data_IF_382711291067
#
_entry.id   IF_382711291067
#
_cell.length_a   1.000
_cell.length_b   1.000
_cell.length_c   1.000
_cell.angle_alpha   90.00
_cell.angle_beta   90.00
_cell.angle_gamma   90.00
#
_symmetry.space_group_name_H-M   'P 1'
#
loop_
_entity.id
_entity.type
_entity.pdbx_description
1 polymer ?
#
# COMPACT_ATOMS: atom_id res chain seq x y z
N UNK A 1 40.79 2.56 -44.59
CA UNK A 1 41.30 3.83 -45.45
C UNK A 1 40.37 4.68 -45.86
N UNK A 2 40.71 6.01 -45.98
CA UNK A 2 40.27 6.85 -46.91
C UNK A 2 38.65 6.99 -47.21
N UNK A 3 37.86 8.24 -47.16
CA UNK A 3 38.05 9.10 -47.01
C UNK A 3 37.02 10.23 -48.11
N UNK A 4 36.67 11.02 -46.77
CA UNK A 4 35.80 12.55 -46.72
C UNK A 4 35.18 13.04 -48.30
N UNK A 5 33.86 12.98 -48.16
CA UNK A 5 33.29 14.06 -49.00
C UNK A 5 32.33 15.06 -48.53
N UNK A 6 32.35 16.63 -48.46
CA UNK A 6 31.34 17.51 -47.86
C UNK A 6 31.21 18.00 -49.37
N UNK A 7 29.79 18.29 -49.37
CA UNK A 7 29.69 19.78 -50.26
C UNK A 7 28.22 20.42 -49.52
N UNK A 8 28.24 21.44 -49.17
CA UNK A 8 27.13 22.61 -48.61
C UNK A 8 25.45 23.06 -49.80
N UNK A 9 24.94 24.01 -49.01
CA UNK A 9 24.05 25.03 -49.32
C UNK A 9 23.75 25.76 -48.45
N UNK A 10 23.98 27.73 -48.58
CA UNK A 10 24.12 28.50 -47.86
C UNK A 10 23.16 30.00 -47.99
N UNK A 11 22.64 30.67 -47.24
CA UNK A 11 22.34 32.08 -47.63
C UNK A 11 21.08 31.46 -46.96
N UNK A 12 20.49 33.00 -46.36
CA UNK A 12 21.19 34.24 -45.76
C UNK A 12 20.15 35.43 -45.24
N UNK A 13 20.79 36.20 -44.50
CA UNK A 13 20.02 37.24 -43.98
C UNK A 13 18.82 37.13 -42.65
N UNK A 14 18.88 38.07 -41.57
CA UNK A 14 19.25 39.35 -41.43
C UNK A 14 18.12 40.28 -40.66
N UNK A 15 18.18 40.55 -39.16
CA UNK A 15 17.63 41.35 -38.89
C UNK A 15 17.51 41.60 -37.36
N UNK A 16 18.35 42.82 -36.91
CA UNK A 16 18.60 43.63 -35.72
C UNK A 16 18.35 43.24 -34.66
N UNK A 17 18.96 43.34 -33.58
CA UNK A 17 19.17 44.02 -32.45
C UNK A 17 18.02 44.64 -31.82
N UNK A 18 17.49 44.39 -30.13
CA UNK A 18 16.77 44.61 -29.42
C UNK A 18 17.03 44.08 -28.00
N UNK A 19 17.62 44.69 -27.05
CA UNK A 19 17.84 44.85 -25.93
C UNK A 19 16.61 43.87 -24.87
N UNK A 20 17.16 43.11 -24.03
CA UNK A 20 16.18 42.31 -23.15
C UNK A 20 16.85 42.09 -21.49
N UNK A 21 16.77 43.22 -20.74
CA UNK A 21 17.69 43.19 -19.22
C UNK A 21 17.48 41.93 -19.04
N UNK A 22 18.76 41.30 -19.06
CA UNK A 22 19.04 40.40 -17.27
C UNK A 22 18.46 40.59 -16.40
N UNK A 23 16.98 40.32 -15.94
CA UNK A 23 16.59 40.55 -14.43
C UNK A 23 17.28 38.50 -14.26
N UNK A 24 17.97 38.46 -13.23
CA UNK A 24 18.35 37.35 -12.36
C UNK A 24 17.18 36.77 -11.59
N UNK A 25 16.41 35.41 -11.62
CA UNK A 25 15.53 35.36 -10.78
C UNK A 25 14.35 34.08 -11.51
N UNK A 26 15.43 33.30 -11.37
CA UNK A 26 14.17 31.45 -11.96
C UNK A 26 14.50 30.58 -11.05
N UNK A 27 13.68 30.20 -10.06
CA UNK A 27 13.58 28.96 -9.16
C UNK A 27 12.59 27.52 -10.57
N UNK A 28 14.24 27.22 -10.79
CA UNK A 28 13.74 25.90 -11.52
C UNK A 28 12.47 24.73 -11.18
N UNK A 29 11.54 25.26 -11.21
CA UNK A 29 10.15 24.45 -11.03
C UNK A 29 10.64 23.22 -11.68
N UNK A 30 10.88 21.56 -10.51
CA UNK A 30 10.92 20.80 -11.18
C UNK A 30 9.59 19.91 -12.15
N UNK A 31 8.58 20.53 -12.07
CA UNK A 31 7.78 20.20 -12.98
C UNK A 31 8.01 20.36 -14.49
N UNK A 32 8.52 21.30 -14.91
CA UNK A 32 9.06 21.38 -16.10
C UNK A 32 10.30 20.26 -16.80
N UNK A 33 10.71 19.59 -16.25
CA UNK A 33 11.94 18.66 -16.74
C UNK A 33 11.07 17.01 -16.87
N UNK A 34 10.12 17.18 -16.11
CA UNK A 34 9.43 15.72 -16.35
C UNK A 34 8.20 15.51 -17.61
N UNK A 35 8.36 16.81 -18.20
CA UNK A 35 7.25 16.63 -19.09
C UNK A 35 7.35 15.74 -20.51
N UNK A 36 8.45 15.24 -20.55
CA UNK A 36 8.91 14.61 -21.64
C UNK A 36 8.96 13.01 -21.90
N UNK A 37 8.90 12.29 -20.19
CA UNK A 37 9.40 10.77 -20.34
C UNK A 37 8.03 10.14 -20.31
N UNK A 38 7.09 10.94 -19.71
CA UNK A 38 5.58 10.59 -19.00
C UNK A 38 4.97 9.09 -19.98
N UNK A 39 5.55 9.09 -21.01
CA UNK A 39 4.59 8.32 -21.61
C UNK A 39 4.64 6.34 -21.86
N UNK A 40 5.70 5.99 -20.86
CA UNK A 40 6.38 4.21 -20.90
C UNK A 40 5.93 3.36 -19.89
N UNK A 41 5.29 4.08 -18.56
CA UNK A 41 5.80 3.53 -17.57
C UNK A 41 4.43 3.44 -16.89
N UNK A 42 2.83 3.30 -17.25
CA UNK A 42 1.61 3.63 -16.51
C UNK A 42 1.15 2.52 -17.04
N UNK A 43 1.26 1.64 -16.24
CA UNK A 43 0.81 0.80 -15.27
C UNK A 43 1.04 0.45 -13.88
N UNK A 44 0.65 1.53 -12.81
CA UNK A 44 0.63 1.52 -11.23
C UNK A 44 -0.19 2.36 -11.00
N UNK A 45 -0.94 2.04 -10.12
CA UNK A 45 -2.33 3.22 -9.80
C UNK A 45 -1.41 4.66 -8.96
N UNK A 46 -2.27 6.00 -9.01
CA UNK A 46 -2.11 6.77 -8.33
C UNK A 46 -2.06 6.45 -6.70
N UNK A 47 -0.47 6.29 -6.30
CA UNK A 47 -0.09 5.76 -5.19
C UNK A 47 -0.34 7.18 -4.14
N UNK A 48 -1.41 7.64 -3.39
CA UNK A 48 -0.99 8.73 -2.18
C UNK A 48 0.01 8.30 -1.64
N UNK A 49 0.84 8.74 -1.21
CA UNK A 49 2.46 8.22 -0.51
C UNK A 49 1.71 8.45 0.97
N UNK A 50 1.02 7.50 1.59
CA UNK A 50 0.39 7.62 3.07
C UNK A 50 1.45 7.85 3.77
N UNK A 51 0.92 8.78 4.40
CA UNK A 51 1.39 9.75 5.42
C UNK A 51 2.35 11.19 4.91
N UNK A 52 2.50 10.93 4.02
CA UNK A 52 2.91 12.95 3.14
C UNK A 52 2.61 13.69 4.42
N UNK A 53 1.46 13.94 4.53
CA UNK A 53 0.72 15.13 5.59
C UNK A 53 1.26 15.23 6.65
N UNK A 54 1.35 13.73 7.58
CA UNK A 54 1.97 13.57 9.18
C UNK A 54 3.14 14.07 8.58
N UNK A 55 4.43 13.53 8.13
CA UNK A 55 5.41 13.63 7.60
C UNK A 55 5.77 15.33 7.96
N UNK A 56 5.07 16.22 6.87
CA UNK A 56 4.82 17.77 7.17
C UNK A 56 4.40 18.41 8.20
N UNK A 57 3.50 17.60 9.06
CA UNK A 57 3.02 17.71 10.48
C UNK A 57 4.28 18.08 10.92
N UNK A 58 5.10 16.80 11.25
CA UNK A 58 6.15 16.36 12.13
C UNK A 58 6.93 17.44 11.75
N UNK A 59 7.55 17.68 10.20
CA UNK A 59 8.63 18.83 9.98
C UNK A 59 8.32 20.00 10.36
N UNK A 60 7.17 20.70 10.60
CA UNK A 60 6.48 21.95 10.72
C UNK A 60 6.56 22.05 12.07
N UNK A 61 6.32 21.42 13.11
CA UNK A 61 5.91 21.43 14.25
C UNK A 61 7.61 21.25 15.15
N UNK A 62 8.26 20.69 14.40
CA UNK A 62 9.86 20.46 14.93
C UNK A 62 10.30 21.71 14.07
N UNK A 63 10.26 22.95 13.51
CA UNK A 63 10.51 23.47 13.31
C UNK A 63 11.50 23.58 12.40
N UNK A 64 11.55 22.46 11.36
CA UNK A 64 12.76 22.16 9.95
C UNK A 64 11.95 22.67 9.24
N UNK A 65 10.67 22.98 8.73
CA UNK A 65 9.91 23.53 7.88
C UNK A 65 9.28 24.56 8.42
N UNK A 66 8.90 25.90 7.17
CA UNK A 66 7.56 26.79 7.43
C UNK A 66 6.51 25.62 7.63
N UNK A 67 5.57 25.79 8.51
CA UNK A 67 4.36 24.95 7.91
C UNK A 67 3.49 24.96 6.43
N UNK A 68 3.07 26.34 6.66
CA UNK A 68 3.10 26.65 4.78
C UNK A 68 3.70 25.98 3.38
N UNK A 69 5.05 25.77 4.18
CA UNK A 69 6.35 25.42 2.66
C UNK A 69 5.64 23.55 2.99
N UNK A 70 6.17 23.38 4.00
CA UNK A 70 5.32 21.61 4.63
C UNK A 70 3.90 21.28 4.08
N UNK A 71 3.46 22.26 3.94
CA UNK A 71 1.73 21.70 3.48
C UNK A 71 1.84 21.58 1.99
N UNK A 72 2.23 22.67 1.11
CA UNK A 72 2.66 22.71 -0.50
C UNK A 72 3.68 21.71 -0.51
N UNK A 73 4.74 20.94 0.19
CA UNK A 73 5.64 20.08 -0.05
C UNK A 73 4.98 18.91 -0.30
N UNK A 74 4.16 19.09 0.66
CA UNK A 74 3.63 17.42 0.63
C UNK A 74 2.25 17.44 -0.59
N UNK A 75 1.48 18.27 -0.49
CA UNK A 75 0.69 18.80 -2.15
C UNK A 75 1.58 18.37 -3.47
N UNK A 76 2.77 18.85 -3.39
CA UNK A 76 3.90 18.21 -4.24
C UNK A 76 4.29 16.71 -4.36
N UNK A 77 4.09 16.17 -3.31
CA UNK A 77 4.51 14.85 -3.13
C UNK A 77 3.69 14.29 -3.84
N UNK A 78 2.93 14.35 -3.02
CA UNK A 78 1.07 13.65 -4.14
C UNK A 78 1.34 13.71 -5.29
N UNK A 79 1.60 15.07 -6.08
CA UNK A 79 1.28 15.21 -7.34
C UNK A 79 2.48 14.30 -8.02
N UNK A 80 3.87 14.24 -7.27
CA UNK A 80 5.31 13.95 -7.98
C UNK A 80 4.85 12.22 -7.89
N UNK A 81 4.33 11.58 -7.36
CA UNK A 81 4.72 10.02 -7.26
C UNK A 81 5.49 9.64 -6.34
N UNK A 82 6.31 10.80 -5.41
CA UNK A 82 7.44 10.32 -4.33
C UNK A 82 7.11 10.77 -2.65
N UNK A 83 7.20 10.26 -2.46
CA UNK A 83 7.61 10.53 -0.75
C UNK A 83 7.79 12.30 -0.25
N UNK A 84 7.42 12.19 0.56
CA UNK A 84 7.69 14.08 0.89
C UNK A 84 9.05 14.25 1.29
N UNK A 85 10.15 13.27 1.99
CA UNK A 85 11.31 12.92 2.30
C UNK A 85 12.18 13.27 0.79
N UNK A 86 11.95 12.34 0.35
CA UNK A 86 12.22 12.39 -1.34
C UNK A 86 12.40 14.01 -1.47
N UNK A 87 11.61 14.26 -1.59
CA UNK A 87 11.40 15.83 -2.12
C UNK A 87 12.26 17.17 -1.44
N UNK A 88 12.22 16.90 -0.06
CA UNK A 88 12.59 17.70 1.03
C UNK A 88 14.42 17.45 1.21
N UNK A 89 14.85 16.50 0.75
CA UNK A 89 16.41 15.98 0.46
C UNK A 89 16.87 16.22 -1.16
N UNK A 90 15.79 16.04 -1.98
CA UNK A 90 15.99 16.57 -3.56
C UNK A 90 16.55 17.80 -3.26
N UNK A 91 15.83 18.57 -2.66
CA UNK A 91 15.76 20.43 -3.03
C UNK A 91 16.97 21.18 -1.73
N UNK A 92 17.45 19.83 -0.77
CA UNK A 92 17.97 20.04 0.64
C UNK A 92 17.32 21.14 1.40
N UNK A 93 15.90 21.02 1.58
CA UNK A 93 15.10 21.83 2.46
C UNK A 93 15.74 21.60 4.43
N UNK A 94 16.11 20.47 4.32
CA UNK A 94 16.21 19.20 5.16
C UNK A 94 16.90 18.77 5.95
N UNK A 95 18.20 18.58 6.53
CA UNK A 95 19.16 17.40 6.62
C UNK A 95 18.35 16.18 7.14
N UNK A 96 19.29 15.68 6.64
CA UNK A 96 18.90 13.95 5.74
C UNK A 96 18.77 13.19 7.33
N UNK A 97 19.47 13.62 8.36
CA UNK A 97 19.33 12.66 9.54
C UNK A 97 17.92 13.58 10.51
N UNK A 98 17.62 14.83 10.27
CA UNK A 98 16.50 15.50 10.31
C UNK A 98 15.12 14.91 9.78
N UNK A 99 15.41 14.69 8.76
CA UNK A 99 14.23 13.83 7.93
C UNK A 99 13.59 12.55 8.12
N UNK A 100 15.28 11.63 8.90
CA UNK A 100 14.94 10.20 9.07
C UNK A 100 13.97 10.18 10.58
N UNK A 101 14.74 10.65 11.28
CA UNK A 101 14.06 11.34 13.14
C UNK A 101 12.48 11.60 12.38
N UNK A 102 12.01 12.41 11.42
CA UNK A 102 10.46 12.74 11.75
C UNK A 102 9.78 11.50 10.88
N UNK A 103 10.39 11.00 9.47
CA UNK A 103 9.43 9.39 9.48
C UNK A 103 9.80 8.22 10.53
N UNK A 104 10.80 8.22 11.31
CA UNK A 104 10.43 7.47 12.46
C UNK A 104 9.53 8.01 13.45
N UNK A 105 9.68 9.09 13.77
CA UNK A 105 8.34 9.63 14.82
C UNK A 105 7.01 9.35 14.01
N UNK A 106 6.51 9.38 12.65
CA UNK A 106 5.90 8.95 12.13
C UNK A 106 5.21 7.76 12.02
N UNK A 107 5.94 6.77 11.79
CA UNK A 107 5.63 5.01 11.72
C UNK A 107 6.08 4.88 13.10
N UNK A 108 6.40 5.35 14.17
CA UNK A 108 6.61 5.00 15.33
C UNK A 108 7.76 3.52 15.88
N UNK A 109 8.29 3.85 14.80
CA UNK A 109 9.64 2.45 14.36
C UNK A 109 10.88 3.52 14.80
N UNK A 110 11.53 2.41 14.83
CA UNK A 110 13.22 2.18 14.74
C UNK A 110 13.90 2.42 13.16
N UNK A 111 14.47 3.31 13.10
CA UNK A 111 15.58 4.12 11.60
C UNK A 111 16.57 3.01 11.48
N UNK A 112 16.67 3.13 9.76
CA UNK A 112 17.86 2.39 9.51
C UNK A 112 18.28 3.61 8.45
N UNK A 113 19.19 4.07 9.38
CA UNK A 113 20.33 4.82 8.03
C UNK A 113 21.02 4.73 7.11
N UNK A 114 21.40 5.56 6.61
CA UNK A 114 22.25 5.46 5.23
C UNK A 114 23.35 4.38 5.29
N UNK A 115 24.47 4.70 6.50
CA UNK A 115 25.39 3.73 6.78
C UNK A 115 25.15 2.46 6.47
N UNK A 116 23.86 1.71 7.46
CA UNK A 116 23.51 0.29 7.53
C UNK A 116 22.96 0.11 6.21
N UNK A 117 22.35 0.79 5.61
CA UNK A 117 22.59 0.44 4.20
C UNK A 117 23.49 0.41 3.27
N UNK A 118 24.73 0.53 3.22
CA UNK A 118 25.69 1.06 2.27
C UNK A 118 26.42 -0.54 2.14
N UNK A 119 26.29 -1.16 3.27
CA UNK A 119 27.50 -1.97 3.65
C UNK A 119 26.71 -3.30 4.07
N UNK A 120 25.85 -4.29 3.12
CA UNK A 120 24.74 -5.10 3.44
C UNK A 120 25.73 -6.56 3.10
N UNK A 121 25.78 -6.98 4.09
CA UNK A 121 26.55 -8.56 3.78
C UNK A 121 25.69 -9.65 2.43
N UNK A 122 26.61 -10.06 1.57
CA UNK A 122 26.25 -10.65 0.67
C UNK A 122 24.96 -12.25 0.99
N UNK A 123 25.41 -12.88 2.22
CA UNK A 123 24.47 -13.76 3.10
C UNK A 123 23.25 -13.44 3.15
N UNK A 124 22.94 -11.92 3.93
CA UNK A 124 21.79 -11.42 4.18
C UNK A 124 20.76 -10.98 3.04
N UNK A 125 21.45 -11.03 1.56
CA UNK A 125 20.78 -10.20 0.50
C UNK A 125 20.31 -11.50 -0.26
N UNK A 126 20.70 -12.82 0.25
CA UNK A 126 20.36 -13.82 -0.37
C UNK A 126 19.06 -14.33 0.51
N UNK A 127 19.00 -13.82 1.60
CA UNK A 127 17.46 -14.38 2.27
C UNK A 127 16.12 -13.96 1.36
N UNK A 128 16.50 -12.51 1.24
CA UNK A 128 15.25 -11.87 0.39
C UNK A 128 15.57 -11.72 -1.14
N UNK A 129 14.70 -12.35 -1.94
CA UNK A 129 14.76 -12.71 -3.14
C UNK A 129 15.11 -11.04 -3.97
N UNK A 130 15.58 -10.99 -5.34
CA UNK A 130 15.31 -9.38 -5.69
C UNK A 130 13.82 -8.54 -6.24
N UNK A 131 13.33 -9.81 -6.28
CA UNK A 131 11.80 -9.53 -6.94
C UNK A 131 10.78 -9.48 -5.72
N UNK A 132 11.11 -9.88 -4.17
CA UNK A 132 10.62 -9.71 -3.52
C UNK A 132 11.16 -8.10 -2.59
N UNK A 133 12.50 -8.07 -2.63
CA UNK A 133 13.15 -7.16 -1.98
C UNK A 133 12.42 -5.53 -2.76
N UNK A 134 12.53 -5.45 -4.19
CA UNK A 134 12.05 -4.80 -5.36
C UNK A 134 9.99 -4.14 -4.93
N UNK A 135 9.57 -5.43 -4.67
CA UNK A 135 8.15 -5.38 -5.08
C UNK A 135 7.26 -4.59 -3.54
N UNK A 136 8.29 -5.14 -2.69
CA UNK A 136 7.92 -4.65 -0.78
C UNK A 136 9.10 -3.64 -0.90
N UNK A 137 9.52 -3.17 -1.81
CA UNK A 137 10.43 -1.72 -0.95
C UNK A 137 11.51 -1.77 -0.23
N UNK A 138 11.96 -3.34 0.17
CA UNK A 138 12.49 -3.41 1.68
C UNK A 138 14.05 -4.43 1.12
N UNK A 139 14.79 -3.98 1.89
CA UNK A 139 16.06 -4.29 1.53
C UNK A 139 16.75 -4.63 3.33
N UNK A 140 16.78 -5.73 3.33
CA UNK A 140 17.96 -6.45 4.75
C UNK A 140 18.95 -5.98 5.27
N UNK A 141 19.25 -5.55 6.20
CA UNK A 141 20.61 -5.04 6.78
C UNK A 141 21.05 -5.60 8.35
N UNK A 142 20.33 -6.30 8.76
CA UNK A 142 21.29 -7.30 9.79
C UNK A 142 20.52 -8.27 10.61
N UNK A 143 21.07 -9.14 10.98
CA UNK A 143 20.62 -10.46 11.52
C UNK A 143 21.35 -11.09 13.00
N UNK A 144 20.62 -10.30 13.93
CA UNK A 144 20.92 -11.75 15.10
C UNK A 144 19.83 -12.35 15.27
N UNK A 145 20.71 -13.81 15.36
CA UNK A 145 20.13 -14.84 15.94
C UNK A 145 19.10 -14.94 14.80
N UNK A 146 17.87 -15.07 14.95
CA UNK A 146 16.70 -15.45 14.39
C UNK A 146 15.91 -14.28 13.55
N UNK A 147 16.55 -13.08 14.11
CA UNK A 147 15.82 -11.81 13.83
C UNK A 147 16.55 -10.98 12.76
N UNK A 148 16.01 -10.60 11.56
CA UNK A 148 16.46 -9.74 10.55
C UNK A 148 16.00 -8.50 10.49
N UNK A 149 16.41 -7.67 11.06
CA UNK A 149 16.12 -6.17 10.81
C UNK A 149 16.43 -6.01 9.02
N UNK A 150 14.90 -5.18 8.54
CA UNK A 150 14.92 -4.93 7.19
C UNK A 150 14.54 -3.77 6.89
N UNK A 151 14.70 -2.56 6.39
CA UNK A 151 14.64 -1.24 6.55
C UNK A 151 13.53 -1.38 5.12
N UNK A 152 12.52 -0.93 5.26
CA UNK A 152 11.06 -0.62 5.01
C UNK A 152 11.02 0.78 4.31
N UNK A 153 10.20 0.98 2.95
CA UNK A 153 9.53 2.15 2.94
C UNK A 153 8.52 2.36 4.08
N UNK A 154 7.40 1.38 3.92
CA UNK A 154 6.37 1.24 5.13
C UNK A 154 6.84 0.45 6.21
N UNK A 155 7.37 0.73 7.04
CA UNK A 155 7.69 -0.28 8.56
C UNK A 155 6.18 -1.16 9.01
N UNK A 156 4.99 -0.17 8.92
CA UNK A 156 3.98 -0.81 9.28
C UNK A 156 2.94 -1.51 8.59
N UNK A 157 3.57 -1.71 7.76
CA UNK A 157 2.42 -2.57 6.51
C UNK A 157 2.87 -4.40 7.40
N UNK A 158 2.64 -4.56 7.72
CA UNK A 158 2.26 -6.17 8.18
C UNK A 158 1.87 -7.73 7.13
N UNK A 159 1.46 -6.98 5.88
CA UNK A 159 1.29 -8.54 5.34
C UNK A 159 2.96 -8.26 4.50
N UNK A 160 3.20 -7.52 4.38
CA UNK A 160 4.51 -7.08 3.87
C UNK A 160 6.10 -8.33 5.01
N UNK A 161 5.67 -7.62 6.09
CA UNK A 161 6.42 -8.49 7.50
C UNK A 161 5.71 -9.64 7.54
N UNK A 162 4.70 -10.80 7.46
CA UNK A 162 4.19 -11.96 6.88
C UNK A 162 4.14 -12.39 6.18
N UNK A 163 4.69 -11.69 4.80
CA UNK A 163 5.19 -12.44 3.80
C UNK A 163 6.98 -12.86 3.65
N UNK A 164 7.36 -11.31 4.16
CA UNK A 164 9.05 -11.63 4.35
C UNK A 164 9.35 -12.60 5.36
N UNK A 165 8.35 -13.07 6.80
CA UNK A 165 8.74 -13.80 7.90
C UNK A 165 8.62 -15.42 7.23
N UNK A 166 7.55 -15.43 5.99
CA UNK A 166 7.57 -16.79 5.37
C UNK A 166 8.55 -16.89 4.45
N UNK A 167 9.29 -16.05 3.62
CA UNK A 167 10.13 -16.38 2.70
C UNK A 167 11.29 -16.49 3.35
N UNK A 168 11.60 -16.06 4.57
CA UNK A 168 12.72 -15.80 5.23
C UNK A 168 13.28 -16.82 6.43
N UNK A 169 11.96 -17.06 6.83
CA UNK A 169 11.63 -18.17 8.44
C UNK A 169 12.15 -17.43 9.36
N UNK A 170 12.44 -16.03 9.05
CA UNK A 170 13.39 -15.47 10.17
C UNK A 170 11.97 -14.14 11.21
N UNK A 171 11.98 -13.93 12.20
CA UNK A 171 11.57 -13.08 12.75
C UNK A 171 11.45 -11.61 12.05
N UNK A 172 10.75 -10.84 11.45
CA UNK A 172 10.76 -9.63 11.10
C UNK A 172 10.90 -8.67 11.79
N UNK A 173 11.89 -7.66 11.64
CA UNK A 173 12.26 -6.38 12.70
C UNK A 173 12.03 -5.05 11.18
N UNK A 174 10.87 -4.53 11.17
CA UNK A 174 10.77 -3.35 10.16
C UNK A 174 11.23 -1.55 10.34
N UNK A 175 11.94 -1.79 9.59
CA UNK A 175 12.80 -0.07 10.28
C UNK A 175 12.22 1.01 9.01
N UNK A 176 12.02 2.40 9.86
CA UNK A 176 11.59 2.91 8.80
C UNK A 176 12.86 3.79 8.04
N UNK A 177 12.74 3.48 6.91
CA UNK A 177 13.87 4.08 6.23
C UNK A 177 13.48 5.34 4.57
N UNK A 178 14.27 6.61 4.62
CA UNK A 178 14.48 7.18 3.23
C UNK A 178 13.43 6.77 2.31
N UNK A 179 13.07 7.30 1.51
CA UNK A 179 12.96 6.15 0.25
C UNK A 179 13.64 6.57 -0.93
N UNK A 180 14.67 7.67 -1.06
CA UNK A 180 15.72 7.48 -2.10
C UNK A 180 16.89 6.10 -1.50
N UNK A 181 16.78 6.31 0.01
CA UNK A 181 17.92 5.12 0.22
C UNK A 181 17.81 4.32 0.48
N UNK A 182 16.08 3.59 0.38
CA UNK A 182 15.90 2.28 -0.17
C UNK A 182 16.29 2.28 -1.81
N UNK A 183 15.67 3.42 -2.22
CA UNK A 183 16.12 3.05 -3.71
C UNK A 183 17.69 2.89 -3.85
N UNK A 184 18.21 3.62 -3.12
CA UNK A 184 20.09 3.42 -3.59
C UNK A 184 20.38 2.01 -2.94
N UNK A 185 19.85 1.48 -1.89
CA UNK A 185 20.25 0.44 -1.17
C UNK A 185 19.68 -0.89 -2.46
N UNK A 186 18.02 -0.53 -3.15
CA UNK A 186 18.07 -2.22 -3.75
C UNK A 186 19.05 -2.07 -5.59
N UNK A 187 18.74 -0.89 -5.70
CA UNK A 187 19.87 -0.67 -6.58
C UNK A 187 21.63 -0.85 -6.52
N UNK A 188 21.77 -0.95 -5.74
CA UNK A 188 23.17 -1.35 -5.06
C UNK A 188 23.63 -2.70 -4.81
N UNK A 189 22.66 -3.55 -4.10
CA UNK A 189 22.49 -4.74 -3.77
C UNK A 189 21.73 -5.82 -4.57
N UNK A 190 20.62 -5.53 -5.44
CA UNK A 190 19.62 -6.23 -5.94
C UNK A 190 19.96 -5.94 -7.51
N UNK A 191 20.38 -4.78 -7.65
CA UNK A 191 20.65 -4.41 -9.31
C UNK A 191 19.28 -3.59 -9.80
N UNK A 192 18.28 -3.55 -8.79
CA UNK A 192 16.78 -2.68 -9.24
C UNK A 192 17.30 -1.38 -9.80
N UNK A 193 16.47 -0.94 -11.24
CA UNK A 193 16.47 0.41 -11.65
C UNK A 193 16.36 1.82 -10.97
N UNK A 194 17.08 2.46 -10.75
CA UNK A 194 16.64 3.63 -9.98
C UNK A 194 16.13 4.85 -10.91
N UNK A 195 15.08 5.66 -9.75
CA UNK A 195 14.16 6.46 -10.50
C UNK A 195 14.90 7.69 -11.20
N UNK A 196 15.02 8.15 -12.42
CA UNK A 196 16.17 9.05 -13.16
C UNK A 196 15.96 10.59 -12.29
N UNK A 197 14.97 10.60 -11.58
CA UNK A 197 15.29 11.79 -10.51
C UNK A 197 16.24 11.42 -9.71
N UNK A 198 16.22 10.30 -8.75
CA UNK A 198 17.09 9.86 -7.74
C UNK A 198 18.56 9.59 -8.57
N UNK A 199 18.91 8.94 -9.13
CA UNK A 199 20.11 8.68 -10.09
C UNK A 199 21.14 9.67 -10.20
N UNK A 200 20.05 10.92 -11.18
CA UNK A 200 20.91 12.19 -10.93
C UNK A 200 21.19 12.93 -9.94
N UNK A 201 20.48 12.91 -8.67
CA UNK A 201 20.76 13.22 -7.75
C UNK A 201 22.29 12.56 -6.84
N UNK A 202 22.19 11.45 -6.80
CA UNK A 202 22.98 10.35 -6.29
C UNK A 202 24.66 10.72 -6.90
N UNK A 203 24.70 10.96 -8.41
CA UNK A 203 25.38 11.13 -9.48
C UNK A 203 25.91 12.79 -8.74
N UNK A 204 25.41 13.50 -8.64
CA UNK A 204 25.64 15.13 -7.89
C UNK A 204 26.26 14.83 -6.58
N UNK A 205 26.28 13.41 -6.28
CA UNK A 205 26.92 13.19 -4.61
C UNK A 205 26.48 12.53 -3.49
N UNK A 206 25.18 12.68 -4.33
CA UNK A 206 24.68 12.01 -3.11
C UNK A 206 24.36 12.24 -1.56
N UNK A 207 24.73 13.43 -0.95
CA UNK A 207 24.92 14.09 0.42
C UNK A 207 25.13 15.30 0.01
N UNK A 208 24.04 15.56 0.86
CA UNK A 208 23.55 17.28 1.24
C UNK A 208 24.69 17.36 2.05
N UNK A 209 25.63 18.29 1.56
CA UNK A 209 26.15 19.31 1.98
C UNK A 209 25.64 20.54 2.79
N UNK A 210 25.34 20.33 3.76
CA UNK A 210 24.30 21.34 4.75
C UNK A 210 24.91 22.58 4.50
N UNK A 211 24.43 23.47 3.42
CA UNK A 211 24.58 25.06 3.85
C UNK A 211 23.06 25.58 4.33
N UNK A 212 23.63 26.12 5.66
CA UNK A 212 22.61 26.34 6.01
C UNK A 212 21.93 27.41 5.35
N UNK A 213 20.29 27.25 5.49
CA UNK A 213 19.44 27.88 5.30
C UNK A 213 19.53 29.37 4.79
N UNK A 214 19.79 30.19 4.04
CA UNK A 214 20.14 31.04 4.04
C UNK A 214 19.56 31.98 4.44
N UNK A 215 19.60 33.14 5.51
CA UNK A 215 18.34 34.19 6.91
C UNK A 215 17.89 34.56 5.82
N UNK A 216 16.07 34.37 5.59
CA UNK A 216 14.93 34.29 4.91
C UNK A 216 15.11 36.08 5.31
N UNK A 217 14.78 36.84 4.92
CA UNK A 217 14.70 38.63 5.08
C UNK A 217 13.37 38.87 6.16
N UNK A 218 13.73 38.95 7.04
CA UNK A 218 13.19 39.29 8.73
C UNK A 218 11.87 39.95 7.58
N UNK A 219 10.33 39.37 7.63
CA UNK A 219 9.41 40.65 8.14
C UNK A 219 9.28 41.21 9.46
N UNK A 220 9.38 42.67 9.37
CA UNK A 220 9.48 43.25 11.10
C UNK A 220 8.33 42.78 11.27
N UNK A 221 8.19 42.47 13.02
CA UNK A 221 7.20 42.38 13.37
C UNK A 221 6.54 43.71 13.57
N UNK A 222 5.01 43.86 13.25
CA UNK A 222 4.58 44.78 13.46
C UNK A 222 4.51 44.78 15.12
N UNK A 223 4.69 46.28 15.01
CA UNK A 223 4.74 46.39 16.68
C UNK A 223 3.23 46.59 17.64
N UNK A 224 2.73 45.31 17.50
CA UNK A 224 1.64 45.86 18.56
C UNK A 224 1.35 46.70 19.82
N UNK A 225 0.62 47.54 20.06
CA UNK A 225 0.83 48.69 21.01
C UNK A 225 0.69 47.67 22.27
N UNK A 226 1.26 48.62 23.18
CA UNK A 226 1.28 47.69 24.90
C UNK A 226 -0.01 48.04 25.50
N UNK A 227 -0.80 47.00 26.09
CA UNK A 227 -1.81 47.34 27.17
C UNK A 227 -1.05 46.87 28.16
N UNK A 228 -1.99 48.21 29.38
CA UNK A 228 -1.25 48.58 30.34
C UNK A 228 -1.51 47.68 31.57
N UNK A 229 -1.02 47.44 32.92
CA UNK A 229 -0.98 46.38 33.78
C UNK A 229 -1.78 46.73 34.41
N UNK A 230 -2.40 45.07 35.10
CA UNK A 230 -3.13 45.03 36.29
C UNK A 230 -2.62 44.08 37.12
N UNK A 231 -2.22 44.61 38.72
CA UNK A 231 -1.37 44.58 39.70
C UNK A 231 -2.79 43.20 40.48
N UNK A 232 -2.33 42.07 41.30
CA UNK A 232 -2.75 41.13 41.60
C UNK A 232 -4.22 41.04 43.07
N UNK A 233 -4.35 40.02 42.87
CA UNK A 233 -5.42 39.25 43.87
C UNK A 233 -5.19 37.87 44.36
N UNK A 234 -4.37 37.61 45.82
CA UNK A 234 -4.07 36.39 46.43
C UNK A 234 -5.20 36.11 46.89
N UNK A 235 -5.41 35.08 47.92
CA UNK A 235 -5.03 33.55 47.67
C UNK A 235 -6.41 32.84 48.14
N UNK A 236 -5.95 31.71 47.46
CA UNK A 236 -6.97 30.76 48.89
C UNK A 236 -6.41 28.77 48.34
N UNK A 237 -6.07 28.20 49.48
CA UNK A 237 -5.01 27.10 49.95
C UNK A 237 -5.88 25.81 49.04
N UNK A 238 -4.76 24.38 49.22
CA UNK A 238 -5.61 23.45 49.16
C UNK A 238 -4.87 22.15 48.48
N UNK A 239 -3.74 21.74 49.35
CA UNK A 239 -3.35 20.45 49.51
C UNK A 239 -2.05 20.20 48.61
N UNK A 240 -0.92 19.95 49.35
CA UNK A 240 -0.05 18.44 48.74
C UNK A 240 -0.39 17.42 49.84
N UNK A 241 0.43 16.41 50.54
CA UNK A 241 0.67 15.28 49.06
C UNK A 241 0.17 14.23 48.94
N UNK A 242 -0.10 13.18 48.43
CA UNK A 242 0.01 11.59 48.39
C UNK A 242 0.53 10.54 47.45
N UNK A 243 2.07 10.06 48.65
CA UNK A 243 2.91 9.00 48.04
C UNK A 243 2.67 7.99 46.68
N UNK A 244 3.70 7.77 45.75
CA UNK A 244 4.05 6.79 45.20
C UNK A 244 4.48 5.69 46.03
N UNK A 245 4.22 4.32 46.01
CA UNK A 245 5.05 3.51 45.16
C UNK A 245 4.07 1.97 44.17
N UNK A 246 4.42 1.34 43.68
CA UNK A 246 5.74 1.28 42.81
C UNK A 246 4.76 0.45 41.58
N UNK A 247 6.31 0.89 40.82
CA UNK A 247 6.22 -0.02 39.30
C UNK A 247 5.77 -1.15 39.13
N UNK A 248 5.31 -2.31 38.64
CA UNK A 248 5.30 -3.31 38.08
C UNK A 248 5.22 -3.37 36.64
N UNK A 249 6.00 -3.32 36.04
CA UNK A 249 6.49 -4.25 34.88
C UNK A 249 5.67 -5.46 34.46
N UNK A 250 4.56 -5.81 33.91
CA UNK A 250 4.51 -7.23 33.11
C UNK A 250 5.89 -7.79 32.55
N UNK A 251 6.42 -8.54 33.24
CA UNK A 251 7.18 -9.24 32.55
C UNK A 251 6.80 -9.63 30.98
N UNK A 252 8.61 -10.54 29.70
CA UNK A 252 8.26 -10.51 29.10
C UNK A 252 7.09 -10.99 28.57
N UNK A 253 6.55 -11.45 27.31
CA UNK A 253 5.67 -12.19 26.97
C UNK A 253 6.59 -13.21 26.30
N UNK A 254 7.22 -13.84 27.08
CA UNK A 254 7.63 -15.61 26.64
C UNK A 254 6.49 -15.76 26.13
N UNK A 255 6.35 -16.20 24.60
CA UNK A 255 5.60 -17.07 23.99
C UNK A 255 6.14 -18.35 24.28
N UNK A 256 5.15 -19.13 24.90
CA UNK A 256 5.00 -20.81 25.36
C UNK A 256 5.26 -21.28 24.37
N UNK A 257 5.63 -22.45 24.48
CA UNK A 257 6.20 -23.36 23.58
C UNK A 257 5.13 -24.51 23.12
N UNK A 258 3.49 -24.09 23.47
CA UNK A 258 2.33 -24.54 22.84
C UNK A 258 2.01 -23.63 21.85
N UNK A 259 2.63 -22.48 21.51
CA UNK A 259 1.85 -22.09 20.49
C UNK A 259 2.90 -22.19 19.20
N UNK A 260 3.97 -22.18 18.83
CA UNK A 260 5.00 -23.26 18.14
C UNK A 260 4.54 -24.73 17.72
N UNK A 261 3.21 -25.33 18.05
CA UNK A 261 3.24 -26.82 18.18
C UNK A 261 1.89 -26.79 16.59
N UNK A 262 2.18 -25.82 15.70
CA UNK A 262 1.22 -25.89 14.54
C UNK A 262 1.70 -27.42 13.91
N UNK A 263 2.27 -27.86 13.50
CA UNK A 263 2.46 -29.62 12.68
C UNK A 263 3.34 -30.42 13.64
N UNK A 264 2.85 -31.23 14.40
CA UNK A 264 3.07 -32.63 14.44
C UNK A 264 1.57 -33.60 15.04
N UNK A 265 1.13 -34.23 14.01
CA UNK A 265 0.16 -35.17 14.42
C UNK A 265 -0.94 -35.37 13.88
N UNK A 266 -0.84 -36.17 11.98
CA UNK A 266 -1.73 -36.80 11.44
C UNK A 266 -2.06 -38.61 11.78
N UNK A 267 -2.42 -38.18 13.28
CA UNK A 267 -2.79 -39.78 13.63
C UNK A 267 -3.31 -39.85 14.62
N UNK A 268 -4.90 -39.47 15.12
CA UNK A 268 -6.09 -40.12 15.64
C UNK A 268 -7.57 -39.09 15.35
N UNK A 269 -7.60 -38.76 14.37
CA UNK A 269 -9.33 -38.36 14.25
C UNK A 269 -9.74 -39.02 12.92
N UNK A 270 -9.27 -39.97 12.50
CA UNK A 270 -10.19 -41.09 11.76
C UNK A 270 -10.94 -41.91 12.63
N UNK A 271 -11.79 -41.93 13.69
CA UNK A 271 -12.87 -42.41 14.14
C UNK A 271 -14.07 -41.70 15.11
N UNK A 272 -15.06 -42.52 14.56
CA UNK A 272 -16.28 -42.12 14.50
C UNK A 272 -17.15 -40.52 14.55
N UNK A 273 -17.80 -39.91 14.33
CA UNK A 273 -19.08 -40.89 13.34
C UNK A 273 -19.88 -40.12 12.81
N UNK A 274 -20.54 -40.42 11.52
CA UNK A 274 -22.11 -40.42 11.65
C UNK A 274 -23.38 -39.71 12.44
N UNK A 275 -23.87 -38.77 11.59
CA UNK A 275 -25.80 -38.83 12.01
C UNK A 275 -26.07 -37.10 10.83
N UNK A 276 -26.51 -37.71 9.64
CA UNK A 276 -27.37 -36.88 9.28
C UNK A 276 -28.96 -36.64 10.20
N UNK A 277 -29.51 -35.47 10.36
CA UNK A 277 -30.42 -35.34 9.39
C UNK A 277 -31.42 -34.02 9.13
N UNK A 278 -32.26 -34.63 7.98
CA UNK A 278 -33.20 -33.73 7.54
C UNK A 278 -33.66 -32.38 7.61
N UNK A 279 -34.17 -32.11 6.33
CA UNK A 279 -34.65 -30.40 5.63
C UNK A 279 -36.33 -30.76 6.19
N UNK A 280 -37.10 -29.38 6.43
CA UNK A 280 -38.26 -29.66 5.62
C UNK A 280 -38.68 -28.15 5.22
N UNK A 281 -39.81 -28.74 4.21
CA UNK A 281 -40.23 -27.40 3.17
C UNK A 281 -41.01 -26.88 3.37
N UNK A 282 -41.55 -26.26 1.65
CA UNK A 282 -42.32 -24.81 1.37
C UNK A 282 -43.77 -24.89 2.26
N UNK A 283 -44.20 -23.53 2.03
CA UNK A 283 -45.85 -22.92 2.02
C UNK A 283 -45.83 -21.71 1.78
N UNK A 284 -46.82 -21.05 1.12
CA UNK A 284 -46.08 -19.67 0.42
C UNK A 284 -47.78 -18.63 0.47
N UNK A 285 -47.85 -17.26 -0.16
CA UNK A 285 -47.53 -16.31 -0.01
C UNK A 285 -48.70 -14.76 0.27
N UNK A 286 -48.38 -13.75 -0.05
CA UNK A 286 -48.59 -12.33 0.42
C UNK A 286 -48.55 -11.55 -0.52
N UNK A 287 -49.26 -11.27 -1.85
CA UNK A 287 -49.90 -9.86 -2.60
C UNK A 287 -49.43 -9.08 -2.29
N UNK A 288 -49.35 -8.67 -4.10
CA UNK A 288 -49.00 -7.26 -4.99
C UNK A 288 -49.58 -5.75 -3.68
N UNK A 289 -48.97 -5.39 -3.88
CA UNK A 289 -49.44 -3.58 -4.10
C UNK A 289 -48.70 -2.87 -4.68
N UNK A 290 -49.16 -2.50 -6.12
CA UNK A 290 -49.26 -1.07 -7.14
C UNK A 290 -49.02 0.10 -6.37
N UNK A 291 -48.37 1.30 -6.22
CA UNK A 291 -48.01 2.13 -7.50
C UNK A 291 -47.26 3.46 -6.62
N UNK A 292 -46.71 4.18 -7.79
CA UNK A 292 -46.80 4.81 -9.07
C UNK A 292 -45.16 5.23 -9.48
N UNK A 293 -45.28 5.12 -10.49
CA UNK A 293 -43.75 5.53 -11.85
C UNK A 293 -43.74 6.69 -11.75
N UNK A 294 -42.33 7.46 -11.58
CA UNK A 294 -42.15 9.01 -12.06
C UNK A 294 -40.75 8.79 -12.59
N UNK A 295 -40.43 9.71 -13.19
CA UNK A 295 -39.70 10.01 -14.81
C UNK A 295 -38.36 9.79 -15.03
N UNK A 296 -38.33 8.98 -16.19
CA UNK A 296 -36.81 9.03 -16.61
C UNK A 296 -35.88 10.32 -16.42
N UNK A 297 -34.06 9.80 -16.01
CA UNK A 297 -33.39 10.78 -16.60
C UNK A 297 -33.05 10.89 -18.07
N UNK A 298 -32.56 12.09 -18.38
CA UNK A 298 -31.82 11.81 -19.42
C UNK A 298 -30.47 11.09 -19.85
N UNK A 299 -30.15 11.04 -21.00
CA UNK A 299 -29.11 9.81 -21.60
C UNK A 299 -28.03 10.50 -20.88
N UNK A 300 -26.87 9.97 -20.28
CA UNK A 300 -25.78 9.51 -19.60
C UNK A 300 -24.95 10.25 -20.66
N UNK A 301 -23.41 10.36 -20.56
CA UNK A 301 -22.57 11.25 -21.20
C UNK A 301 -21.84 9.64 -21.99
N UNK A 302 -21.85 9.02 -22.78
CA UNK A 302 -21.27 8.05 -23.57
C UNK A 302 -19.75 8.00 -22.78
N UNK A 303 -19.54 6.69 -22.57
CA UNK A 303 -18.29 6.54 -21.74
C UNK A 303 -16.88 6.40 -22.88
N UNK A 304 -16.11 7.10 -22.12
CA UNK A 304 -14.70 7.28 -23.03
C UNK A 304 -14.35 5.42 -23.41
N UNK A 305 -14.30 5.10 -24.31
CA UNK A 305 -13.98 3.71 -25.18
C UNK A 305 -12.62 3.59 -24.54
N UNK A 306 -12.26 2.48 -23.00
CA UNK A 306 -11.04 2.11 -22.63
C UNK A 306 -10.22 1.34 -24.18
N UNK A 307 -8.97 1.39 -24.25
CA UNK A 307 -8.34 0.04 -24.87
C UNK A 307 -8.64 -1.03 -24.76
N UNK A 308 -9.43 -2.19 -25.60
CA UNK A 308 -9.83 -2.97 -24.96
C UNK A 308 -8.47 -4.31 -25.43
N UNK A 309 -8.30 -4.79 -24.10
CA UNK A 309 -7.70 -6.33 -24.03
C UNK A 309 -7.97 -6.88 -24.98
N UNK A 310 -7.70 -7.89 -25.91
CA UNK A 310 -8.79 -8.41 -26.47
C UNK A 310 -9.51 -9.25 -25.84
N UNK A 311 -10.81 -9.36 -26.21
CA UNK A 311 -12.07 -10.08 -25.07
C UNK A 311 -12.18 -11.39 -25.35
N UNK A 312 -11.27 -12.18 -24.55
CA UNK A 312 -11.00 -13.58 -24.67
C UNK A 312 -12.13 -13.88 -23.47
N UNK A 313 -12.81 -15.22 -23.65
CA UNK A 313 -13.53 -15.72 -23.81
C UNK A 313 -13.20 -16.46 -21.96
N UNK A 314 -14.53 -16.68 -21.51
CA UNK A 314 -13.84 -16.39 -19.93
C UNK A 314 -13.21 -18.61 -19.40
N UNK A 315 -13.29 -18.74 -20.47
CA UNK A 315 -12.68 -20.38 -20.20
C UNK A 315 -10.71 -20.38 -21.01
N UNK A 316 -10.87 -18.64 -21.51
CA UNK A 316 -9.53 -18.75 -21.93
C UNK A 316 -9.00 -18.02 -21.04
N UNK A 317 -9.78 -17.13 -20.53
CA UNK A 317 -8.62 -15.73 -19.29
C UNK A 317 -8.64 -17.09 -18.30
N UNK A 318 -9.24 -18.25 -17.95
CA UNK A 318 -8.68 -19.27 -16.96
C UNK A 318 -7.78 -19.71 -17.44
N UNK A 319 -7.33 -20.08 -18.44
CA UNK A 319 -6.36 -21.01 -18.80
C UNK A 319 -5.10 -19.79 -18.58
N UNK A 320 -4.81 -18.44 -19.18
CA UNK A 320 -4.00 -17.66 -18.52
C UNK A 320 -3.94 -17.40 -16.75
N UNK A 321 -5.01 -17.67 -16.53
CA UNK A 321 -4.90 -17.23 -14.77
C UNK A 321 -4.21 -18.34 -14.11
N UNK A 322 -4.87 -19.90 -14.78
CA UNK A 322 -4.15 -20.85 -14.15
C UNK A 322 -2.86 -21.10 -14.94
N UNK A 323 -1.97 -20.62 -15.46
CA UNK A 323 -1.24 -20.54 -15.80
C UNK A 323 0.40 -19.43 -15.13
N UNK A 324 -0.53 -18.37 -14.88
CA UNK A 324 -0.23 -17.23 -13.81
C UNK A 324 -0.05 -18.15 -12.36
N UNK A 325 -1.37 -18.88 -11.89
CA UNK A 325 -1.19 -19.86 -10.54
C UNK A 325 0.23 -19.99 -10.63
N UNK A 326 -0.12 -20.92 -11.55
CA UNK A 326 1.16 -22.30 -11.23
C UNK A 326 2.88 -21.69 -11.22
N UNK A 327 2.82 -20.83 -11.91
CA UNK A 327 4.24 -19.59 -12.17
C UNK A 327 4.48 -19.10 -10.65
N UNK A 328 3.27 -18.79 -10.00
CA UNK A 328 3.40 -17.86 -8.80
C UNK A 328 4.44 -17.92 -8.15
N UNK A 329 5.37 -17.32 -7.51
CA UNK A 329 6.89 -17.22 -6.42
C UNK A 329 5.84 -16.57 -5.29
N UNK A 330 5.29 -15.55 -5.10
CA UNK A 330 5.22 -15.05 -4.59
C UNK A 330 3.27 -15.10 -3.79
N UNK A 331 2.99 -14.91 -2.90
CA UNK A 331 1.41 -14.40 -2.63
C UNK A 331 0.61 -13.26 -3.55
N UNK A 332 1.20 -12.31 -3.53
CA UNK A 332 1.00 -11.22 -4.49
C UNK A 332 0.41 -11.48 -6.20
N UNK A 333 1.82 -12.51 -6.26
CA UNK A 333 1.38 -13.26 -7.78
C UNK A 333 0.10 -13.84 -7.92
N UNK A 334 -0.44 -14.66 -6.66
CA UNK A 334 -1.62 -15.22 -6.80
C UNK A 334 -2.80 -14.06 -6.76
N UNK A 335 -2.48 -13.18 -6.25
CA UNK A 335 -3.54 -11.70 -6.26
C UNK A 335 -3.51 -11.01 -7.55
N UNK A 336 -2.41 -10.99 -8.41
CA UNK A 336 -2.48 -9.99 -9.32
C UNK A 336 -2.85 -11.37 -10.49
N UNK A 337 -3.06 -12.25 -10.42
CA UNK A 337 -3.49 -13.74 -11.26
C UNK A 337 -5.40 -13.66 -10.97
N UNK A 338 -5.38 -13.26 -9.74
CA UNK A 338 -7.21 -13.59 -9.38
C UNK A 338 -7.87 -12.31 -10.26
N UNK A 339 -7.11 -11.22 -9.57
CA UNK A 339 -7.86 -9.72 -10.09
C UNK A 339 -7.42 -9.51 -11.53
N UNK A 340 -6.35 -10.15 -12.11
CA UNK A 340 -6.31 -10.05 -13.84
C UNK A 340 -7.50 -10.54 -14.13
N UNK A 341 -7.92 -11.65 -14.01
CA UNK A 341 -9.00 -12.74 -14.15
C UNK A 341 -10.37 -11.67 -13.84
N UNK A 342 -10.28 -11.63 -12.84
CA UNK A 342 -11.86 -10.57 -12.52
C UNK A 342 -12.10 -9.25 -13.32
N UNK A 343 -11.19 -8.57 -13.78
CA UNK A 343 -10.45 -7.49 -14.55
C UNK A 343 -12.20 -6.63 -15.53
N UNK A 344 -12.28 -7.66 -16.68
CA UNK A 344 -13.60 -7.74 -17.51
C UNK A 344 -15.28 -8.38 -16.74
N UNK A 345 -15.00 -8.48 -15.55
CA UNK A 345 -16.26 -9.07 -15.20
C UNK A 345 -16.45 -7.87 -13.89
N UNK A 346 -16.02 -7.41 -13.59
CA UNK A 346 -15.91 -6.46 -11.86
C UNK A 346 -15.67 -4.95 -12.38
N UNK A 347 -16.49 -3.64 -12.07
CA UNK A 347 -16.12 -2.49 -11.78
C UNK A 347 -14.85 -2.04 -10.78
N UNK A 348 -15.10 -3.16 -9.83
CA UNK A 348 -14.88 -3.38 -8.75
C UNK A 348 -14.27 -4.66 -8.08
N UNK A 349 -12.94 -5.12 -7.86
CA UNK A 349 -12.17 -6.30 -7.47
C UNK A 349 -11.39 -5.87 -6.23
N UNK A 350 -11.66 -7.41 -5.30
CA UNK A 350 -10.85 -7.04 -3.80
C UNK A 350 -10.73 -8.36 -4.03
N UNK A 351 -9.46 -8.18 -2.82
CA UNK A 351 -9.24 -9.34 -2.03
C UNK A 351 -8.85 -9.20 -0.77
N UNK A 352 -9.40 -10.12 0.42
CA UNK A 352 -9.06 -9.80 1.64
C UNK A 352 -8.52 -11.28 2.04
N UNK A 353 -7.46 -11.03 3.09
CA UNK A 353 -6.85 -12.44 3.43
C UNK A 353 -7.54 -12.27 5.48
N UNK A 354 -7.47 -13.39 5.58
CA UNK A 354 -8.00 -13.86 7.20
C UNK A 354 -6.26 -13.55 7.44
N UNK A 355 -6.11 -12.59 8.62
CA UNK A 355 -4.92 -12.82 9.41
C UNK A 355 -5.28 -12.49 10.65
N UNK A 356 -4.73 -13.62 11.88
CA UNK A 356 -5.48 -14.34 12.96
C UNK A 356 -6.41 -14.23 12.82
N UNK A 357 -7.79 -12.98 13.90
CA UNK A 357 -9.08 -12.98 13.90
C UNK A 357 -9.89 -11.97 13.39
N UNK A 358 -8.97 -11.80 11.87
CA UNK A 358 -9.92 -10.56 11.91
C UNK A 358 -9.50 -10.45 9.99
N UNK A 359 -10.31 -10.09 9.00
CA UNK A 359 -9.90 -10.01 7.91
C UNK A 359 -9.90 -9.01 7.40
N UNK A 360 -8.69 -8.91 6.53
CA UNK A 360 -7.96 -7.39 6.20
C UNK A 360 -8.23 -7.15 4.64
N UNK A 361 -8.20 -6.05 4.04
CA UNK A 361 -7.51 -5.49 3.16
C UNK A 361 -6.51 -5.97 2.35
N UNK A 362 -6.54 -6.66 1.43
CA UNK A 362 -4.61 -6.82 0.96
C UNK A 362 -4.55 -6.42 -0.45
N UNK A 363 -5.31 -6.28 -1.29
CA UNK A 363 -5.32 -6.11 -2.70
C UNK A 363 -6.31 -5.50 -3.38
N UNK A 364 -6.39 -4.00 -4.03
CA UNK A 364 -7.78 -3.72 -5.17
C UNK A 364 -7.57 -2.91 -6.03
N UNK A 365 -8.26 -3.16 -7.17
CA UNK A 365 -8.22 -2.40 -8.53
C UNK A 365 -9.53 -2.05 -8.82
N UNK A 366 -9.95 -1.16 -9.27
CA UNK A 366 -11.19 -0.48 -10.16
C UNK A 366 -11.69 0.60 -10.08
N UNK A 367 -12.54 1.23 -10.18
CA UNK A 367 -13.22 2.34 -10.06
C UNK A 367 -13.89 3.22 -8.74
N UNK A 368 -12.95 4.06 -8.08
CA UNK A 368 -12.92 4.33 -6.70
C UNK A 368 -12.62 3.22 -5.63
N UNK A 369 -11.32 2.56 -6.05
CA UNK A 369 -10.99 1.40 -4.90
C UNK A 369 -9.55 2.18 -4.77
N UNK A 370 -9.29 2.67 -3.59
CA UNK A 370 -7.70 3.12 -3.14
C UNK A 370 -7.25 2.04 -2.28
N UNK A 371 -5.53 1.50 -2.74
CA UNK A 371 -5.48 0.70 -1.77
C UNK A 371 -5.14 0.74 -0.33
N UNK A 372 -4.70 2.18 0.28
CA UNK A 372 -4.89 2.64 1.41
C UNK A 372 -5.84 2.37 2.40
N UNK A 373 -7.05 3.07 1.67
CA UNK A 373 -8.15 2.60 2.10
C UNK A 373 -8.72 1.41 2.25
N UNK A 374 -8.63 0.54 1.16
CA UNK A 374 -8.60 -1.05 1.41
C UNK A 374 -7.92 -1.74 2.73
N UNK A 375 -6.36 -1.40 2.87
CA UNK A 375 -5.83 -1.77 3.61
C UNK A 375 -6.33 -1.63 4.92
N UNK A 376 -6.69 -0.23 5.49
CA UNK A 376 -7.64 0.03 6.11
C UNK A 376 -8.80 -1.13 6.87
N UNK A 377 -8.95 -1.59 6.24
CA UNK A 377 -10.32 -2.28 6.11
C UNK A 377 -9.50 -3.33 7.28
N UNK A 378 -10.19 -3.87 8.38
CA UNK A 378 -10.30 -5.14 9.52
C UNK A 378 -11.16 -5.84 9.88
N UNK A 379 -11.68 -6.67 9.69
CA UNK A 379 -13.28 -6.97 9.89
C UNK A 379 -12.93 -8.29 10.93
N UNK A 380 -13.34 -8.04 11.95
CA UNK A 380 -13.78 -9.46 13.05
C UNK A 380 -14.14 -10.50 12.47
N UNK A 381 -13.78 -11.55 12.82
CA UNK A 381 -14.24 -13.04 12.35
C UNK A 381 -15.57 -13.44 12.91
N UNK A 382 -15.49 -12.72 14.05
CA UNK A 382 -16.51 -13.32 15.09
C UNK A 382 -17.75 -11.97 15.53
N UNK A 383 -17.84 -10.99 14.26
CA UNK A 383 -18.50 -10.02 14.25
C UNK A 383 -19.85 -10.76 13.40
N UNK A 384 -20.85 -10.01 13.05
CA UNK A 384 -21.85 -10.03 11.74
C UNK A 384 -21.36 -9.70 10.61
N UNK A 385 -20.92 -9.83 9.36
CA UNK A 385 -20.96 -9.43 8.10
C UNK A 385 -20.78 -10.34 7.14
N UNK A 386 -20.25 -10.25 5.77
CA UNK A 386 -20.66 -10.82 4.53
C UNK A 386 -19.89 -12.11 4.69
N UNK A 387 -18.97 -11.96 5.45
CA UNK A 387 -17.81 -12.80 5.51
C UNK A 387 -17.96 -13.97 6.12
N UNK A 388 -19.02 -13.83 7.03
CA UNK A 388 -19.24 -14.97 8.85
C UNK A 388 -19.77 -16.26 7.93
N UNK A 389 -20.59 -16.19 7.16
CA UNK A 389 -21.42 -17.22 6.55
C UNK A 389 -20.52 -18.15 5.81
N UNK A 390 -19.58 -17.08 5.03
CA UNK A 390 -18.48 -18.28 4.10
C UNK A 390 -17.23 -18.68 5.06
N UNK A 391 -17.13 -18.30 6.40
CA UNK A 391 -16.08 -18.97 7.42
C UNK A 391 -16.93 -20.38 7.31
N UNK A 392 -18.15 -20.69 8.02
CA UNK A 392 -18.75 -21.40 8.58
C UNK A 392 -19.44 -22.12 7.47
N UNK A 393 -18.42 -22.81 5.92
CA UNK A 393 -19.06 -23.28 5.16
C UNK A 393 -19.88 -22.96 3.61
N UNK A 394 -20.44 -21.67 4.00
CA UNK A 394 -21.37 -21.38 2.61
C UNK A 394 -19.71 -21.30 1.48
N UNK A 395 -20.36 -21.65 0.12
CA UNK A 395 -19.49 -21.98 -0.60
C UNK A 395 -19.09 -20.42 -1.21
N UNK A 396 -19.60 -19.68 -2.09
CA UNK A 396 -20.07 -18.48 -1.77
C UNK A 396 -20.97 -17.40 -1.62
N UNK A 397 -20.67 -16.20 -1.99
CA UNK A 397 -21.84 -15.10 -2.09
C UNK A 397 -21.99 -14.66 -2.65
N UNK A 398 -23.35 -14.49 -3.18
CA UNK A 398 -23.57 -13.55 -4.29
C UNK A 398 -25.05 -13.16 -4.31
N UNK A 399 -25.38 -11.80 -4.31
CA UNK A 399 -26.21 -10.59 -3.54
C UNK A 399 -26.14 -9.43 -3.64
N UNK A 400 -27.24 -9.08 -2.66
CA UNK A 400 -27.22 -7.81 -2.09
C UNK A 400 -26.30 -7.23 -0.44
N UNK A 401 -25.11 -6.08 -0.70
CA UNK A 401 -24.45 -6.33 0.61
C UNK A 401 -25.78 -5.97 2.07
N UNK A 402 -25.84 -6.94 2.73
CA UNK A 402 -27.10 -6.47 3.82
C UNK A 402 -25.90 -4.85 4.84
N UNK A 403 -26.93 -4.58 5.32
CA UNK A 403 -26.99 -3.18 5.76
C UNK A 403 -26.22 -3.59 7.37
N UNK A 404 -25.17 -4.09 7.43
CA UNK A 404 -24.45 -4.31 8.37
C UNK A 404 -23.15 -3.34 9.26
N UNK A 405 -23.00 -2.65 9.95
CA UNK A 405 -21.93 -2.11 10.89
C UNK A 405 -20.88 -2.50 9.76
N UNK A 406 -19.76 -3.84 9.46
CA UNK A 406 -18.99 -4.26 9.18
C UNK A 406 -19.08 -4.33 7.68
N UNK A 407 -20.15 -4.48 6.80
CA UNK A 407 -19.91 -4.44 5.86
C UNK A 407 -20.19 -2.81 4.83
N UNK A 408 -20.63 -2.03 5.80
CA UNK A 408 -20.42 -0.52 5.58
C UNK A 408 -19.37 0.05 5.91
N UNK A 409 -18.24 -0.37 6.93
CA UNK A 409 -16.60 -0.32 6.93
C UNK A 409 -16.15 -1.02 5.07
N UNK A 410 -16.38 -1.76 5.23
CA UNK A 410 -16.19 -3.12 3.90
C UNK A 410 -16.63 -1.84 2.79
N UNK A 411 -17.39 -1.22 2.64
CA UNK A 411 -18.37 -0.54 1.20
C UNK A 411 -17.33 0.79 1.66
N UNK A 412 -16.60 1.65 2.27
CA UNK A 412 -15.95 2.60 2.75
C UNK A 412 -14.51 2.15 2.61
N UNK A 413 -14.06 1.50 2.89
CA UNK A 413 -12.76 0.78 2.30
C UNK A 413 -12.96 0.48 0.84
N UNK A 414 -14.12 0.34 -0.12
CA UNK A 414 -13.81 0.16 -1.36
C UNK A 414 -14.46 0.65 -2.23
N UNK A 415 -13.73 2.24 -2.05
CA UNK A 415 -14.54 3.69 -2.52
C UNK A 415 -16.23 4.34 -1.96
N UNK A 416 -16.89 3.62 -0.94
CA UNK A 416 -17.89 4.72 -0.27
C UNK A 416 -19.05 4.38 -1.03
N UNK A 417 -19.10 3.85 -2.47
CA UNK A 417 -20.07 4.13 -3.28
C UNK A 417 -20.93 2.90 -3.25
N UNK A 418 -22.33 2.61 -2.59
CA UNK A 418 -22.70 1.13 -2.28
C UNK A 418 -23.47 0.23 -3.80
N UNK A 419 -23.00 -0.73 -3.98
CA UNK A 419 -23.18 -1.81 -4.88
C UNK A 419 -24.92 -2.32 -4.84
N UNK A 420 -25.71 -2.44 -5.65
CA UNK A 420 -26.66 -3.07 -5.86
C UNK A 420 -26.37 -4.68 -5.85
N UNK A 421 -24.98 -5.27 -5.60
CA UNK A 421 -24.86 -5.92 -5.03
C UNK A 421 -23.49 -6.59 -5.38
N UNK A 422 -23.27 -7.62 -4.54
CA UNK A 422 -21.62 -8.39 -4.08
C UNK A 422 -21.68 -9.51 -4.37
N UNK A 423 -20.17 -10.34 -5.43
CA UNK A 423 -19.50 -11.67 -5.31
C UNK A 423 -18.61 -11.68 -4.20
N UNK A 424 -18.33 -12.46 -3.32
CA UNK A 424 -17.75 -12.61 -2.57
C UNK A 424 -17.06 -14.79 -2.57
N UNK A 425 -15.86 -14.78 -3.10
CA UNK A 425 -15.71 -16.49 -2.96
C UNK A 425 -14.54 -16.79 -2.46
N UNK A 426 -14.82 -17.43 -0.91
CA UNK A 426 -13.41 -18.21 -0.12
C UNK A 426 -12.88 -18.71 -1.01
N UNK A 427 -11.31 -18.38 -0.85
CA UNK A 427 -10.20 -19.30 -1.04
C UNK A 427 -9.87 -20.49 -0.06
N UNK A 428 -9.88 -21.47 -0.10
CA UNK A 428 -9.24 -22.53 0.73
C UNK A 428 -8.45 -23.25 0.58
N UNK A 429 -7.11 -23.12 1.88
CA UNK A 429 -5.86 -23.58 1.83
C UNK A 429 -6.23 -24.66 2.96
N UNK A 430 -6.01 -26.56 2.46
CA UNK A 430 -6.48 -26.94 3.01
C UNK A 430 -7.63 -27.42 4.03
N UNK A 431 -8.59 -26.93 3.34
CA UNK A 431 -10.24 -26.93 3.87
C UNK A 431 -10.17 -25.38 5.24
N UNK A 432 -9.70 -24.82 5.11
CA UNK A 432 -9.90 -23.23 6.03
C UNK A 432 -9.63 -22.34 4.85
N UNK A 433 -10.48 -21.16 5.35
CA UNK A 433 -10.57 -20.35 4.82
C UNK A 433 -9.55 -19.43 4.70
N UNK A 434 -8.19 -19.03 3.93
CA UNK A 434 -7.48 -18.20 3.68
C UNK A 434 -7.63 -16.78 3.29
N UNK A 435 -7.88 -16.78 2.33
CA UNK A 435 -8.39 -15.59 1.60
C UNK A 435 -10.04 -15.18 0.83
N UNK A 436 -10.29 -14.64 0.52
CA UNK A 436 -11.71 -13.68 0.04
C UNK A 436 -11.50 -13.32 -1.15
N UNK A 437 -12.07 -13.21 -2.44
CA UNK A 437 -12.04 -12.76 -3.42
C UNK A 437 -13.70 -12.26 -3.48
N UNK A 438 -13.48 -10.67 -3.75
CA UNK A 438 -14.92 -9.62 -4.13
C UNK A 438 -14.58 -8.84 -4.97
N UNK A 439 -15.87 -9.12 -5.85
CA UNK A 439 -16.24 -8.28 -7.00
C UNK A 439 -17.28 -7.53 -6.91
N UNK A 440 -17.55 -6.63 -7.58
CA UNK A 440 -18.85 -5.94 -7.74
C UNK A 440 -19.08 -4.57 -8.87
N UNK A 441 -19.92 -4.73 -9.49
CA UNK A 441 -20.27 -3.90 -10.47
C UNK A 441 -21.19 -2.47 -10.56
N UNK A 442 -21.13 -2.21 -8.81
CA UNK A 442 -21.54 -0.94 -8.04
C UNK A 442 -23.48 -0.43 -8.78
N UNK A 443 -23.82 0.15 -9.73
CA UNK A 443 -24.60 0.00 -10.19
C UNK A 443 -25.68 -1.07 -11.38
N UNK A 444 -24.68 -1.71 -11.75
CA UNK A 444 -24.93 -2.08 -12.71
C UNK A 444 -25.18 -3.47 -12.37
N UNK A 445 -24.93 -4.19 -11.19
CA UNK A 445 -25.65 -5.25 -10.82
C UNK A 445 -24.44 -6.68 -11.49
N UNK A 446 -24.71 -7.84 -11.34
CA UNK A 446 -24.08 -9.24 -11.18
C UNK A 446 -24.24 -9.67 -12.39
N UNK A 447 -25.15 -9.43 -13.60
CA UNK A 447 -25.37 -10.13 -14.47
C UNK A 447 -24.24 -10.64 -15.60
N UNK A 448 -24.31 -11.77 -15.65
CA UNK A 448 -23.16 -12.32 -16.74
C UNK A 448 -21.76 -12.49 -16.15
N UNK A 449 -21.89 -12.80 -14.63
CA UNK A 449 -20.64 -13.08 -13.97
C UNK A 449 -20.48 -14.50 -14.61
N UNK A 450 -19.46 -15.04 -14.65
CA UNK A 450 -19.19 -16.23 -14.71
C UNK A 450 -18.51 -17.29 -13.80
N UNK A 451 -19.62 -17.57 -13.18
CA UNK A 451 -19.62 -18.11 -11.53
C UNK A 451 -18.86 -19.44 -11.22
N UNK A 452 -19.00 -20.29 -12.23
CA UNK A 452 -18.49 -21.42 -12.79
C UNK A 452 -16.88 -21.67 -12.78
N UNK A 453 -16.39 -20.47 -13.42
CA UNK A 453 -15.07 -20.37 -13.82
C UNK A 453 -14.66 -19.41 -12.48
N UNK A 454 -15.08 -18.59 -11.54
CA UNK A 454 -14.85 -18.01 -10.64
C UNK A 454 -14.46 -19.07 -9.77
N UNK A 455 -15.66 -19.95 -9.52
CA UNK A 455 -15.27 -21.01 -8.70
C UNK A 455 -13.99 -22.27 -8.67
N UNK A 456 -13.81 -22.83 -9.97
CA UNK A 456 -12.57 -22.86 -10.38
C UNK A 456 -11.34 -22.36 -10.17
N UNK A 457 -11.63 -20.62 -10.67
CA UNK A 457 -9.93 -20.05 -10.09
C UNK A 457 -9.89 -19.99 -8.39
N UNK A 458 -10.72 -19.77 -7.58
CA UNK A 458 -10.43 -19.74 -6.21
C UNK A 458 -10.06 -21.12 -5.86
N UNK A 459 -10.75 -22.65 -5.92
CA UNK A 459 -9.79 -23.43 -6.50
C UNK A 459 -8.76 -23.76 -6.78
N UNK A 460 -8.32 -23.39 -7.73
CA UNK A 460 -7.18 -23.33 -8.19
C UNK A 460 -6.02 -22.33 -7.29
N UNK A 461 -6.25 -21.21 -6.93
CA UNK A 461 -5.59 -20.29 -6.12
C UNK A 461 -5.03 -21.25 -4.68
N UNK A 462 -6.03 -21.59 -4.06
CA UNK A 462 -5.54 -22.59 -2.95
C UNK A 462 -4.68 -23.62 -2.79
N UNK A 463 -4.57 -24.54 -4.34
CA UNK A 463 -3.41 -24.80 -4.67
C UNK A 463 -2.32 -24.47 -4.96
N UNK A 464 -2.22 -23.04 -5.53
CA UNK A 464 -1.16 -22.48 -5.75
C UNK A 464 -0.57 -21.75 -4.28
N UNK A 465 -1.67 -21.35 -3.43
CA UNK A 465 -1.46 -20.89 -2.06
C UNK A 465 -0.21 -22.45 -1.60
N UNK A 466 -1.22 -23.15 -1.39
CA UNK A 466 -0.03 -24.69 -1.01
C UNK A 466 1.13 -24.48 -1.88
N UNK A 467 1.81 -24.96 -3.13
CA UNK A 467 2.69 -25.00 -3.93
C UNK A 467 3.45 -23.73 -3.16
N UNK A 468 2.89 -22.32 -3.14
CA UNK A 468 3.91 -21.18 -2.76
C UNK A 468 4.50 -21.70 -1.20
N UNK A 469 3.48 -21.64 -0.21
CA UNK A 469 3.83 -22.42 1.12
C UNK A 469 5.44 -23.53 0.89
N UNK A 470 5.09 -24.34 0.48
CA UNK A 470 5.83 -25.81 0.42
C UNK A 470 7.37 -25.51 -0.31
N UNK A 471 7.33 -24.42 -1.54
CA UNK A 471 8.64 -23.66 -2.03
C UNK A 471 9.22 -22.83 -0.77
N UNK A 472 8.65 -21.99 -0.29
CA UNK A 472 8.65 -21.05 1.37
C UNK A 472 9.49 -22.35 2.46
N UNK A 473 8.99 -23.28 2.72
CA UNK A 473 9.02 -24.07 3.38
C UNK A 473 10.91 -24.77 2.94
N UNK A 474 10.61 -25.32 2.03
CA UNK A 474 12.32 -25.83 1.33
C UNK A 474 13.14 -24.85 1.27
N UNK A 475 12.72 -23.69 1.20
CA UNK A 475 13.89 -22.36 1.24
C UNK A 475 14.36 -22.13 3.05
N UNK A 476 13.85 -22.49 3.92
CA UNK A 476 13.77 -21.68 5.12
C UNK A 476 14.48 -23.20 6.22
N UNK A 477 14.52 -24.32 5.52
CA UNK A 477 15.23 -25.44 5.68
C UNK A 477 16.84 -26.13 4.98
#
# INVERSE_FOLDING_TARGET
MLSSRFFPLRWGGGARTEGLHWCTGREVSIVSVCGRVAASHRAGGEEEPVKNREIAAVLAKEGLLPRERAERAAEEAALSGFRLDTLCLLRSWVPEGALLDAVGTVFRSRTADHGALREIPARLLSLIPARAAERFRVVPFHLEGKTLSVAALDPTDLLVEDELRLLTGCVIRSHAALEVRIHEALASAYGVPLPPVIERWLAGGGRTQHTPAAPQPTVEPVRRRPERPHSPAAPAAGRSPRAAPPSDLPEALELSSDELGEFPGLARLAAARDEEPEAPAAAPPAEETATPEAPAPAPAAAPVRRMDDPELDPEERLVLASEALGSAEMRDDIADALLAYCRPHFRRRALFILRRESIVGWRGEGEGVDETTLRAVAIPTGEPSVFQPLLHGTAFWLGPLASMPRNLELSLGLGGEPSGGCTVFPVHLRGRVVCFLWGDNLEEGLRGVPVPQLRRLTAKAGLAFEAYLLRAKIRAI
#
